data_IF_149714444856
#
_entry.id   IF_149714444856
#
_cell.length_a   1.000
_cell.length_b   1.000
_cell.length_c   1.000
_cell.angle_alpha   90.00
_cell.angle_beta   90.00
_cell.angle_gamma   90.00
#
_symmetry.space_group_name_H-M   'P 1'
#
loop_
_entity.id
_entity.type
_entity.pdbx_description
1 polymer ?
#
# COMPACT_ATOMS: atom_id res chain seq x y z
N UNK A 1 25.45 16.43 5.81
CA UNK A 1 26.65 16.32 6.80
C UNK A 1 26.37 14.74 6.35
N UNK A 2 27.93 14.19 6.03
CA UNK A 2 28.00 12.64 5.72
C UNK A 2 28.26 11.65 7.42
N UNK A 3 27.23 11.14 7.77
CA UNK A 3 27.54 9.91 8.68
C UNK A 3 27.48 8.59 8.48
N UNK A 4 28.62 8.32 9.40
CA UNK A 4 29.00 6.45 9.25
C UNK A 4 28.06 5.96 9.83
N UNK A 5 27.53 4.76 9.19
CA UNK A 5 27.25 3.97 10.24
C UNK A 5 27.82 2.73 9.83
N UNK A 6 27.63 1.61 10.97
CA UNK A 6 28.28 0.59 10.58
C UNK A 6 27.50 -0.45 11.12
N UNK A 7 28.46 -2.07 11.00
CA UNK A 7 27.43 -3.09 11.81
C UNK A 7 28.81 -4.20 12.18
N UNK A 8 29.35 -3.52 12.93
CA UNK A 8 30.73 -3.91 13.63
C UNK A 8 31.19 -5.53 13.60
N UNK A 9 29.61 -6.07 14.35
CA UNK A 9 29.45 -8.23 14.57
C UNK A 9 29.46 -9.19 12.51
N UNK A 10 28.90 -7.75 11.58
CA UNK A 10 28.87 -7.98 10.31
C UNK A 10 30.14 -7.92 9.67
N UNK A 11 31.29 -6.81 10.32
CA UNK A 11 32.23 -6.58 9.40
C UNK A 11 31.80 -5.66 8.32
N UNK A 12 30.54 -4.74 8.46
CA UNK A 12 30.38 -4.03 7.23
C UNK A 12 29.82 -2.50 7.79
N UNK A 13 30.78 -1.23 6.98
CA UNK A 13 30.48 -0.28 7.19
C UNK A 13 29.85 1.07 5.80
N UNK A 14 29.06 1.79 6.43
CA UNK A 14 28.61 2.58 5.01
C UNK A 14 28.67 4.14 5.49
N UNK A 15 28.71 4.33 4.31
CA UNK A 15 29.29 6.36 4.89
C UNK A 15 27.59 6.92 4.15
N UNK A 16 27.09 7.50 5.06
CA UNK A 16 25.84 7.62 4.24
C UNK A 16 25.86 9.51 4.16
N UNK A 17 25.09 9.64 3.26
CA UNK A 17 24.69 11.34 3.31
C UNK A 17 23.24 11.12 2.58
N UNK A 18 22.63 12.12 3.66
CA UNK A 18 21.35 11.87 3.29
C UNK A 18 20.74 12.67 1.64
N UNK A 19 21.87 13.75 1.27
CA UNK A 19 21.33 14.37 0.13
C UNK A 19 21.92 13.43 -0.80
N UNK A 20 21.02 13.15 -1.80
CA UNK A 20 21.07 12.35 -2.93
C UNK A 20 22.05 12.77 -4.19
N UNK A 21 21.37 14.19 -4.20
CA UNK A 21 22.13 14.90 -5.78
C UNK A 21 20.99 16.34 -5.27
N UNK A 22 21.73 17.66 -6.46
CA UNK A 22 21.30 18.68 -6.02
C UNK A 22 20.99 19.15 -7.51
N UNK A 23 19.55 20.10 -7.20
CA UNK A 23 19.48 19.75 -8.94
C UNK A 23 19.19 21.73 -8.95
N UNK A 24 20.44 22.58 -8.84
CA UNK A 24 21.01 23.89 -8.49
C UNK A 24 21.26 23.68 -7.58
N UNK A 25 19.95 24.86 -6.73
CA UNK A 25 20.38 25.18 -5.16
C UNK A 25 19.70 24.23 -4.35
N UNK A 26 18.76 22.98 -5.29
CA UNK A 26 17.58 22.86 -4.39
C UNK A 26 18.24 21.13 -3.89
N UNK A 27 18.75 20.96 -2.88
CA UNK A 27 18.83 19.59 -2.93
C UNK A 27 17.98 18.56 -2.72
N UNK A 28 17.96 17.65 -3.25
CA UNK A 28 17.39 16.36 -3.24
C UNK A 28 17.45 15.05 -2.57
N UNK A 29 16.57 14.77 -1.37
CA UNK A 29 17.22 13.70 -0.29
C UNK A 29 16.74 12.13 -0.98
N UNK A 30 17.82 11.51 -0.24
CA UNK A 30 17.20 10.01 -0.24
C UNK A 30 15.76 9.62 0.10
N UNK A 31 15.63 10.08 1.40
CA UNK A 31 14.32 9.71 1.95
C UNK A 31 13.17 9.85 1.38
N UNK A 32 13.50 10.95 0.24
CA UNK A 32 11.97 11.65 -0.63
C UNK A 32 11.88 10.57 -1.97
N UNK A 33 13.35 10.47 -2.56
CA UNK A 33 13.86 8.98 -3.76
C UNK A 33 13.05 7.75 -3.26
N UNK A 34 13.32 7.19 -2.11
CA UNK A 34 13.08 6.21 -1.27
C UNK A 34 11.40 6.03 -1.01
N UNK A 35 10.55 6.72 -0.96
CA UNK A 35 8.62 7.09 -0.51
C UNK A 35 8.71 7.14 -1.97
N UNK A 36 9.26 7.67 -2.81
CA UNK A 36 8.50 7.84 -4.17
C UNK A 36 8.75 6.41 -4.72
N UNK A 37 9.80 5.90 -4.77
CA UNK A 37 9.83 4.36 -5.09
C UNK A 37 9.13 3.48 -4.51
N UNK A 38 8.61 3.06 -3.26
CA UNK A 38 8.09 2.52 -2.57
C UNK A 38 6.47 2.90 -2.76
N UNK A 39 6.09 4.11 -2.83
CA UNK A 39 5.13 4.10 -3.64
C UNK A 39 4.51 3.66 -4.96
N UNK A 40 5.52 4.10 -5.95
CA UNK A 40 5.24 3.34 -7.34
C UNK A 40 5.42 1.96 -7.49
N UNK A 41 6.34 1.28 -6.44
CA UNK A 41 6.08 -0.09 -6.00
C UNK A 41 4.95 -0.42 -5.56
N UNK A 42 4.29 -0.06 -4.81
CA UNK A 42 2.83 -0.14 -4.13
C UNK A 42 2.07 -0.07 -5.21
N UNK A 43 1.76 0.52 -6.31
CA UNK A 43 0.99 1.02 -6.99
C UNK A 43 1.38 -0.01 -8.42
N UNK A 44 2.45 -0.26 -8.24
CA UNK A 44 2.51 -1.39 -9.39
C UNK A 44 2.26 -2.22 -9.00
N UNK A 45 2.73 -3.27 -7.53
CA UNK A 45 2.09 -4.34 -7.24
C UNK A 45 0.42 -4.66 -7.13
N UNK A 46 -0.35 -3.37 -6.50
CA UNK A 46 -1.85 -3.28 -6.53
C UNK A 46 -2.43 -3.54 -7.77
N UNK A 47 -1.68 -2.46 -8.78
CA UNK A 47 -2.42 -3.03 -10.41
C UNK A 47 -2.32 -4.13 -10.29
N UNK A 48 -1.07 -4.80 -10.85
CA UNK A 48 -0.84 -6.24 -10.82
C UNK A 48 -1.59 -7.20 -10.36
N UNK A 49 -1.86 -6.96 -9.07
CA UNK A 49 -3.47 -8.10 -7.94
C UNK A 49 -4.90 -7.19 -8.35
N UNK A 50 -5.13 -6.38 -8.69
CA UNK A 50 -6.25 -5.34 -8.71
C UNK A 50 -7.76 -6.46 -9.23
N UNK A 51 -7.32 -7.56 -9.97
CA UNK A 51 -8.63 -8.42 -10.49
C UNK A 51 -8.57 -9.56 -9.97
N UNK A 52 -7.64 -9.64 -8.75
CA UNK A 52 -8.03 -10.91 -7.46
C UNK A 52 -9.17 -10.85 -6.78
N UNK A 53 -9.24 -9.42 -6.22
CA UNK A 53 -10.05 -8.55 -5.24
C UNK A 53 -11.35 -7.78 -6.04
N UNK A 54 -11.27 -7.82 -7.66
CA UNK A 54 -12.32 -7.65 -8.74
C UNK A 54 -12.37 -5.98 -8.79
N UNK A 55 -10.99 -5.52 -8.44
CA UNK A 55 -10.67 -4.21 -8.48
C UNK A 55 -9.85 -4.09 -10.37
N UNK A 56 -10.58 -3.02 -10.96
CA UNK A 56 -9.73 -2.99 -12.05
C UNK A 56 -8.89 -1.60 -12.01
N UNK A 57 -7.54 -1.79 -12.85
CA UNK A 57 -6.31 -1.01 -12.65
C UNK A 57 -6.73 0.04 -12.33
N UNK A 58 -7.66 1.01 -13.15
CA UNK A 58 -8.07 2.63 -13.51
C UNK A 58 -8.56 2.58 -12.29
N UNK A 59 -9.36 2.09 -11.06
CA UNK A 59 -10.29 2.76 -10.66
C UNK A 59 -9.28 2.90 -9.01
N UNK A 60 -7.87 2.10 -9.36
CA UNK A 60 -6.64 2.71 -8.23
C UNK A 60 -6.27 3.56 -8.92
N UNK A 61 -5.75 3.98 -9.88
CA UNK A 61 -5.26 5.49 -10.56
C UNK A 61 -6.21 6.32 -10.25
N UNK A 62 -7.67 6.16 -10.28
CA UNK A 62 -8.28 6.95 -10.37
C UNK A 62 -8.82 7.29 -9.08
N UNK A 63 -8.21 6.19 -7.89
CA UNK A 63 -8.22 6.87 -6.58
C UNK A 63 -7.04 7.42 -6.05
N UNK A 64 -6.35 7.24 -6.80
CA UNK A 64 -4.50 8.27 -6.28
C UNK A 64 -4.78 9.05 -6.17
N UNK A 65 -5.55 9.72 -7.71
CA UNK A 65 -5.94 11.22 -8.07
C UNK A 65 -6.23 11.83 -7.36
N UNK A 66 -7.28 11.26 -6.46
CA UNK A 66 -8.15 12.20 -5.48
C UNK A 66 -7.58 11.63 -3.85
N UNK A 67 -7.10 10.56 -3.69
CA UNK A 67 -6.24 10.78 -2.35
C UNK A 67 -4.68 11.14 -2.30
N UNK A 68 -4.19 11.06 -3.05
CA UNK A 68 -2.63 11.57 -3.13
C UNK A 68 -2.67 13.06 -2.61
N UNK A 69 -3.56 14.61 -3.19
CA UNK A 69 -3.75 15.46 -2.99
C UNK A 69 -4.59 15.66 -1.87
N UNK A 70 -5.61 15.19 -1.40
CA UNK A 70 -6.56 15.44 -0.51
C UNK A 70 -5.68 14.78 0.94
N UNK A 71 -4.64 13.21 0.91
CA UNK A 71 -3.87 13.17 1.98
C UNK A 71 -2.52 14.50 2.57
N UNK A 72 -2.17 15.04 1.25
CA UNK A 72 -1.34 15.90 1.90
C UNK A 72 -2.53 17.12 2.40
N UNK A 73 -2.99 17.55 1.67
CA UNK A 73 -3.83 18.85 2.77
C UNK A 73 -4.14 17.79 4.31
N UNK A 74 -4.77 16.73 4.67
CA UNK A 74 -5.25 15.94 5.19
C UNK A 74 -4.25 16.06 6.36
N UNK A 75 -2.74 15.69 6.14
CA UNK A 75 -1.61 16.10 6.76
C UNK A 75 -1.21 17.42 7.48
N UNK A 76 -1.12 18.29 6.24
CA UNK A 76 -1.51 19.52 6.58
C UNK A 76 -2.02 20.02 7.64
N UNK A 77 -3.36 19.95 6.99
CA UNK A 77 -4.26 20.50 8.54
C UNK A 77 -4.05 19.78 9.89
N UNK A 78 -3.87 18.44 9.37
CA UNK A 78 -3.73 18.08 10.93
C UNK A 78 -2.42 18.65 11.68
N UNK A 79 -1.69 19.07 11.31
CA UNK A 79 -0.24 19.91 11.89
C UNK A 79 -0.59 20.64 12.14
N UNK A 80 -1.20 22.16 11.40
CA UNK A 80 -1.89 23.38 11.51
C UNK A 80 -2.78 22.97 13.10
N UNK A 81 -3.88 22.19 13.37
CA UNK A 81 -4.56 21.67 14.00
C UNK A 81 -3.98 21.55 15.55
N UNK A 82 -2.80 20.49 15.60
CA UNK A 82 -2.25 20.32 16.75
C UNK A 82 -0.59 21.26 17.13
N UNK A 83 -0.52 22.05 16.23
CA UNK A 83 0.78 23.21 16.62
C UNK A 83 0.32 24.43 16.17
N UNK A 84 -0.94 24.68 16.43
CA UNK A 84 -1.67 26.01 16.02
C UNK A 84 -0.61 27.45 16.56
N UNK A 85 0.34 27.26 17.77
CA UNK A 85 1.03 27.77 18.27
C UNK A 85 2.60 28.51 17.65
N UNK A 86 2.62 27.44 17.07
CA UNK A 86 3.93 27.59 15.75
C UNK A 86 3.48 28.31 14.48
N UNK A 87 2.05 29.01 14.41
CA UNK A 87 1.84 29.76 13.03
C UNK A 87 0.91 31.10 13.68
N UNK A 88 1.20 31.34 15.33
CA UNK A 88 0.67 32.43 15.94
C UNK A 88 2.06 33.75 15.73
N UNK A 89 1.76 34.79 15.10
CA UNK A 89 2.56 36.05 15.37
C UNK A 89 2.80 36.30 16.12
N UNK A 90 2.96 37.30 16.58
CA UNK A 90 3.79 37.93 18.26
C UNK A 90 2.44 39.17 18.40
N UNK A 91 1.85 39.40 17.00
CA UNK A 91 0.50 40.31 17.66
C UNK A 91 -0.84 39.69 17.94
N UNK A 92 -0.60 38.31 18.07
CA UNK A 92 -1.63 36.96 17.89
C UNK A 92 -2.33 36.31 17.19
N UNK A 93 -2.32 37.10 15.69
CA UNK A 93 -2.48 37.27 14.52
C UNK A 93 -2.28 35.63 13.97
N UNK A 94 -3.19 34.81 12.91
CA UNK A 94 -2.46 33.78 12.26
C UNK A 94 -1.61 33.93 10.83
N UNK A 95 -0.60 33.09 10.81
CA UNK A 95 -0.07 33.14 9.54
C UNK A 95 -0.11 32.23 8.57
N UNK A 96 -1.11 32.76 7.80
CA UNK A 96 -1.96 32.21 7.15
C UNK A 96 -0.66 31.72 5.66
N UNK A 97 -0.13 32.64 5.82
CA UNK A 97 0.85 32.43 4.15
C UNK A 97 1.96 30.85 4.96
N UNK A 98 2.03 30.92 6.12
CA UNK A 98 2.96 29.79 6.93
C UNK A 98 2.22 28.50 7.02
N UNK A 99 0.81 28.79 6.67
CA UNK A 99 -0.07 27.92 7.01
C UNK A 99 0.02 26.86 5.86
N UNK A 100 0.17 27.44 4.85
CA UNK A 100 -0.22 26.88 3.29
C UNK A 100 1.34 26.39 2.92
N UNK A 101 2.54 26.62 2.99
CA UNK A 101 3.78 26.19 2.71
C UNK A 101 3.84 25.01 3.39
N UNK A 102 3.71 24.09 2.63
CA UNK A 102 3.87 22.52 2.77
C UNK A 102 5.74 22.14 2.51
N UNK A 103 6.07 22.66 1.84
CA UNK A 103 7.87 22.78 1.33
C UNK A 103 8.75 22.96 2.48
N UNK A 104 8.57 23.95 3.83
CA UNK A 104 9.21 24.29 4.78
C UNK A 104 8.78 22.69 5.59
N UNK A 105 8.58 21.70 5.33
CA UNK A 105 7.62 20.86 6.26
C UNK A 105 6.59 20.96 6.92
N UNK A 106 6.45 20.31 8.14
CA UNK A 106 5.29 19.79 8.82
C UNK A 106 4.21 19.40 8.10
N UNK A 107 4.23 17.82 8.13
CA UNK A 107 2.98 17.14 7.91
C UNK A 107 2.54 16.00 8.68
N UNK A 108 1.94 15.78 9.27
CA UNK A 108 1.47 14.88 10.59
C UNK A 108 0.87 13.59 9.57
N UNK A 109 1.25 12.49 9.70
CA UNK A 109 0.92 11.54 9.05
C UNK A 109 -0.37 11.01 9.18
N UNK A 110 -1.04 11.45 10.92
CA UNK A 110 -1.93 11.03 10.92
C UNK A 110 -3.49 12.05 9.93
N UNK A 111 -2.79 12.72 9.91
CA UNK A 111 -3.82 13.53 9.01
C UNK A 111 -4.03 13.16 7.43
N UNK A 112 -3.15 12.75 6.99
CA UNK A 112 -3.15 11.89 5.52
C UNK A 112 -3.63 11.05 5.97
N UNK A 113 -3.41 9.89 7.08
CA UNK A 113 -4.79 8.56 6.76
C UNK A 113 -5.61 8.78 6.93
N UNK A 114 -5.80 9.42 7.64
CA UNK A 114 -7.33 10.11 7.98
C UNK A 114 -8.37 10.66 6.56
N UNK A 115 -7.78 11.30 5.81
CA UNK A 115 -8.04 11.75 5.16
C UNK A 115 -8.10 10.92 3.98
N UNK A 116 -7.35 10.00 3.56
CA UNK A 116 -6.82 8.92 2.68
C UNK A 116 -8.09 8.37 2.81
N UNK A 117 -8.20 7.66 3.98
CA UNK A 117 -9.16 6.78 4.40
C UNK A 117 -10.87 6.81 3.87
N UNK A 118 -10.91 8.39 4.08
CA UNK A 118 -12.26 9.08 3.97
C UNK A 118 -12.22 9.40 2.41
N UNK A 119 -11.73 9.66 1.87
CA UNK A 119 -11.52 9.57 0.61
C UNK A 119 -12.19 8.27 -0.14
N UNK A 120 -11.27 7.13 0.12
CA UNK A 120 -11.34 5.92 -0.47
C UNK A 120 -12.98 5.24 0.40
N UNK A 121 -13.21 5.81 1.65
CA UNK A 121 -15.36 5.43 1.70
C UNK A 121 -15.56 6.02 0.91
N UNK A 122 -15.72 7.50 0.18
CA UNK A 122 -16.13 8.29 -0.51
C UNK A 122 -16.46 7.64 -2.38
N UNK A 123 -14.85 7.38 -1.99
CA UNK A 123 -14.29 7.04 -3.62
C UNK A 123 -15.37 5.61 -3.96
N UNK A 124 -15.47 4.77 -2.98
CA UNK A 124 -15.88 3.40 -3.09
C UNK A 124 -17.27 3.71 -3.03
N UNK A 125 -18.14 4.58 -2.35
CA UNK A 125 -19.41 4.89 -2.25
C UNK A 125 -19.84 5.30 -3.99
N UNK A 126 -18.91 6.15 -4.47
CA UNK A 126 -19.24 6.79 -5.94
C UNK A 126 -19.41 5.86 -6.62
N UNK A 127 -18.11 4.86 -7.06
CA UNK A 127 -18.04 4.22 -7.71
C UNK A 127 -18.62 3.06 -7.86
N UNK A 128 -19.70 2.38 -6.67
CA UNK A 128 -20.44 1.46 -5.95
C UNK A 128 -19.13 0.17 -6.19
N UNK A 129 -18.46 0.08 -5.45
CA UNK A 129 -16.95 -0.40 -5.11
C UNK A 129 -17.26 -1.25 -3.93
N UNK A 130 -16.93 -2.19 -3.68
CA UNK A 130 -16.89 -2.73 -2.25
C UNK A 130 -15.96 -2.52 -1.61
N UNK A 131 -16.09 -1.47 -0.47
CA UNK A 131 -14.81 -0.80 0.38
C UNK A 131 -13.93 -1.84 0.74
N UNK A 132 -14.04 -2.60 1.48
CA UNK A 132 -13.67 -3.97 2.29
C UNK A 132 -12.82 -4.63 0.89
N UNK A 133 -13.22 -4.28 -0.25
CA UNK A 133 -12.79 -5.33 -1.38
C UNK A 133 -11.71 -4.52 -1.42
N UNK A 134 -11.95 -3.23 -1.49
CA UNK A 134 -10.61 -2.34 -2.07
C UNK A 134 -9.50 -2.17 -0.53
N UNK A 135 -9.88 -1.84 0.39
CA UNK A 135 -8.89 -2.29 1.39
C UNK A 135 -7.76 -3.23 1.60
N UNK A 136 -9.03 -4.51 1.06
CA UNK A 136 -7.93 -5.97 1.20
C UNK A 136 -6.99 -5.86 0.11
N UNK A 137 -7.01 -4.90 -1.19
CA UNK A 137 -6.11 -4.78 -1.99
C UNK A 137 -5.31 -3.48 -1.48
N UNK A 138 -5.37 -2.52 -0.75
CA UNK A 138 -4.59 -1.47 -0.36
C UNK A 138 -3.38 -1.60 0.93
N UNK A 139 -3.96 -2.65 1.33
CA UNK A 139 -3.25 -2.63 2.63
C UNK A 139 -1.69 -3.57 2.18
N UNK A 140 -1.87 -4.55 1.06
CA UNK A 140 -0.76 -4.46 0.38
C UNK A 140 0.55 -3.45 -0.36
N UNK A 141 -0.26 -2.31 -0.89
CA UNK A 141 0.43 -1.45 -1.02
C UNK A 141 0.82 -0.54 0.58
N UNK A 142 0.52 -0.39 1.48
CA UNK A 142 0.52 -0.04 2.87
C UNK A 142 1.99 -0.90 3.14
N UNK A 143 1.66 -2.21 2.52
CA UNK A 143 2.81 -3.02 3.29
C UNK A 143 4.51 -2.91 3.02
N UNK A 144 4.41 -2.76 1.27
CA UNK A 144 5.07 -2.44 0.87
C UNK A 144 5.83 -0.94 0.76
N UNK A 145 4.98 0.19 0.71
CA UNK A 145 5.20 1.80 1.03
C UNK A 145 6.59 1.46 2.57
N UNK A 146 5.59 0.56 3.59
CA UNK A 146 6.18 0.42 4.81
C UNK A 146 7.66 -0.23 4.85
N UNK A 147 7.67 -1.25 3.69
CA UNK A 147 9.46 -1.94 3.97
C UNK A 147 9.82 -0.88 3.25
N UNK A 148 9.38 -0.51 2.29
CA UNK A 148 10.36 -0.12 1.64
C UNK A 148 10.51 1.90 2.09
N UNK A 149 9.98 2.79 2.71
CA UNK A 149 9.93 3.78 3.78
C UNK A 149 11.12 3.68 4.75
N UNK A 150 11.14 2.66 5.21
CA UNK A 150 12.30 2.48 6.51
C UNK A 150 14.16 2.38 5.83
N UNK A 151 14.03 2.24 4.87
CA UNK A 151 15.15 2.83 4.24
C UNK A 151 15.72 4.06 4.45
N UNK A 152 14.83 4.72 4.51
CA UNK A 152 14.93 6.07 4.35
C UNK A 152 15.31 6.90 5.90
N UNK A 153 14.85 5.70 6.74
CA UNK A 153 15.10 6.00 8.20
C UNK A 153 16.75 5.60 8.51
N UNK A 154 17.31 4.65 7.50
CA UNK A 154 18.51 4.06 7.33
C UNK A 154 19.58 5.06 7.02
N UNK A 155 19.04 5.63 5.81
CA UNK A 155 20.06 6.74 4.92
C UNK A 155 19.99 8.07 6.33
N UNK A 156 18.75 8.33 6.67
CA UNK A 156 18.82 9.81 7.92
C UNK A 156 19.04 9.61 9.08
N UNK A 157 19.75 8.29 9.39
CA UNK A 157 20.48 7.41 10.53
C UNK A 157 19.59 7.87 11.85
N UNK A 158 17.97 7.93 11.47
CA UNK A 158 16.94 8.02 12.74
C UNK A 158 16.20 7.03 13.00
N UNK A 159 15.47 7.27 14.07
CA UNK A 159 14.13 6.11 14.28
C UNK A 159 14.88 4.66 14.90
N UNK A 160 16.22 5.01 15.39
CA UNK A 160 16.73 3.46 15.66
C UNK A 160 16.78 3.03 17.53
N UNK A 161 16.70 1.55 17.74
CA UNK A 161 16.56 0.92 19.11
C UNK A 161 17.36 1.94 19.91
N UNK A 162 17.55 1.11 21.29
CA UNK A 162 18.06 1.37 22.43
C UNK A 162 19.54 0.55 22.15
N UNK A 163 20.65 0.73 22.95
CA UNK A 163 22.01 -0.13 22.88
C UNK A 163 21.79 -1.63 22.57
N UNK A 164 22.79 -2.06 22.16
CA UNK A 164 22.23 -3.65 22.41
C UNK A 164 23.82 -4.64 21.80
N UNK A 165 23.75 -5.19 22.19
CA UNK A 165 25.08 -5.55 21.94
C UNK A 165 25.02 -7.21 20.62
N UNK A 166 24.04 -7.17 20.20
CA UNK A 166 23.52 -8.19 19.20
C UNK A 166 24.42 -8.12 17.84
N UNK A 167 24.91 -9.49 17.36
CA UNK A 167 25.71 -9.37 16.02
C UNK A 167 25.32 -8.51 14.94
N UNK A 168 24.34 -8.51 14.62
CA UNK A 168 23.80 -7.19 13.95
C UNK A 168 23.55 -5.69 14.38
N UNK A 169 23.78 -5.60 15.46
CA UNK A 169 24.17 -4.17 15.60
C UNK A 169 24.17 -2.80 15.18
N UNK A 170 24.02 -1.92 15.12
CA UNK A 170 24.19 -1.12 14.09
C UNK A 170 25.19 0.42 14.95
N UNK A 171 26.28 0.59 14.69
CA UNK A 171 26.85 1.65 15.12
C UNK A 171 26.09 2.64 14.61
N UNK A 172 26.28 3.94 15.42
CA UNK A 172 25.82 5.16 14.59
C UNK A 172 26.67 6.24 16.13
N UNK A 173 27.28 7.59 15.52
CA UNK A 173 27.05 8.39 16.11
C UNK A 173 26.38 9.60 16.78
N UNK A 174 25.89 9.45 17.86
CA UNK A 174 24.74 10.51 17.96
C UNK A 174 25.27 11.71 19.10
N UNK A 175 24.80 12.58 19.33
CA UNK A 175 25.21 14.10 19.59
C UNK A 175 24.75 13.61 21.47
N UNK A 176 25.59 13.43 22.36
CA UNK A 176 25.08 13.19 23.77
C UNK A 176 25.62 14.45 24.64
N UNK A 177 24.87 15.09 25.47
CA UNK A 177 25.31 16.45 25.71
C UNK A 177 26.21 17.29 25.28
N UNK A 178 26.36 17.32 23.91
CA UNK A 178 26.54 18.61 22.75
C UNK A 178 27.97 17.67 22.23
N UNK A 179 28.26 16.79 22.91
CA UNK A 179 29.55 15.32 22.23
C UNK A 179 29.34 14.63 21.35
N UNK A 180 30.10 14.36 20.55
CA UNK A 180 29.62 13.39 19.38
C UNK A 180 30.07 12.08 20.19
N UNK A 181 29.43 11.19 20.15
CA UNK A 181 29.23 10.21 21.14
C UNK A 181 29.15 8.78 19.73
N UNK A 182 29.96 7.56 20.14
CA UNK A 182 29.53 6.46 18.87
C UNK A 182 28.51 5.71 20.02
N UNK A 183 27.83 4.67 19.45
CA UNK A 183 26.51 4.00 20.02
C UNK A 183 26.37 3.51 19.30
N UNK A 184 26.10 1.79 19.66
CA UNK A 184 25.48 0.67 18.81
C UNK A 184 24.10 -0.01 19.80
N UNK A 185 23.85 0.43 18.00
CA UNK A 185 21.96 0.27 18.70
C UNK A 185 21.33 -0.80 17.89
N UNK A 186 20.12 -0.92 18.40
CA UNK A 186 18.80 -1.83 17.59
C UNK A 186 18.47 -1.17 15.96
N UNK A 187 18.92 -2.00 15.06
CA UNK A 187 18.32 -1.71 13.61
C UNK A 187 16.91 -1.78 13.63
N UNK A 188 16.29 -1.28 14.36
CA UNK A 188 14.77 -0.91 13.95
C UNK A 188 14.47 -0.88 12.81
N UNK A 189 14.98 -0.16 11.53
CA UNK A 189 14.52 0.19 10.51
C UNK A 189 14.51 -1.12 9.70
N UNK A 190 15.44 -2.06 9.94
CA UNK A 190 15.61 -3.29 9.68
C UNK A 190 14.44 -4.55 9.70
N UNK A 191 14.83 -4.00 11.50
CA UNK A 191 13.06 -5.15 11.74
C UNK A 191 11.80 -4.81 11.49
N UNK A 192 11.58 -3.28 11.50
CA UNK A 192 10.29 -3.14 10.33
C UNK A 192 10.41 -3.53 8.86
N UNK A 193 11.78 -3.06 8.42
CA UNK A 193 11.40 -3.55 6.65
C UNK A 193 11.06 -5.37 6.75
N UNK A 194 12.09 -5.85 7.81
CA UNK A 194 11.83 -7.55 7.43
C UNK A 194 10.41 -8.07 7.92
N UNK A 195 9.69 -7.14 9.31
CA UNK A 195 8.73 -7.74 9.23
C UNK A 195 7.60 -7.43 8.69
N UNK A 196 7.21 -6.19 7.96
CA UNK A 196 6.68 -5.78 6.57
C UNK A 196 6.82 -6.82 5.39
N UNK A 197 7.92 -7.09 5.19
CA UNK A 197 8.18 -8.31 3.96
C UNK A 197 7.39 -9.37 4.44
N UNK A 198 7.79 -9.70 5.68
CA UNK A 198 7.16 -11.10 6.00
C UNK A 198 5.82 -11.21 6.72
N UNK A 199 5.14 -9.91 6.42
CA UNK A 199 3.73 -9.94 6.52
C UNK A 199 3.05 -9.85 4.93
N UNK A 200 4.12 -9.23 4.16
CA UNK A 200 3.88 -9.29 2.79
C UNK A 200 3.60 -10.57 2.10
N UNK A 201 4.43 -11.34 2.32
CA UNK A 201 4.64 -12.38 1.45
C UNK A 201 3.58 -13.38 2.34
N UNK A 202 3.22 -13.29 3.45
CA UNK A 202 2.20 -14.57 4.61
C UNK A 202 0.72 -13.63 4.21
N UNK A 203 0.29 -12.04 3.87
CA UNK A 203 -0.97 -11.94 2.99
C UNK A 203 -1.13 -12.22 1.45
N UNK A 204 0.00 -12.23 0.93
CA UNK A 204 -0.19 -12.82 -0.44
C UNK A 204 -0.38 -14.26 -0.63
N UNK A 205 -0.21 -14.91 0.00
CA UNK A 205 -0.53 -16.31 0.37
C UNK A 205 -1.60 -16.31 0.97
N UNK A 206 -2.31 -15.79 2.25
CA UNK A 206 -3.28 -15.94 2.34
C UNK A 206 -4.11 -15.46 1.50
N UNK A 207 -4.14 -14.04 0.80
CA UNK A 207 -5.63 -13.82 -0.43
C UNK A 207 -5.70 -14.71 -1.55
N UNK A 208 -4.33 -15.64 -1.51
CA UNK A 208 -4.24 -16.68 -3.18
C UNK A 208 -4.91 -17.35 -2.33
N UNK A 209 -4.90 -18.27 -1.19
CA UNK A 209 -5.21 -20.03 -1.70
C UNK A 209 -6.61 -19.35 0.05
N UNK A 210 -6.74 -19.01 0.75
CA UNK A 210 -7.27 -19.12 2.18
C UNK A 210 -8.11 -17.29 1.89
N UNK A 211 -8.73 -16.44 1.16
CA UNK A 211 -9.27 -15.52 1.39
C UNK A 211 -11.10 -15.74 1.14
N UNK A 212 -11.93 -15.68 2.59
CA UNK A 212 -12.93 -16.28 2.88
C UNK A 212 -13.79 -14.98 2.26
N UNK A 213 -13.67 -13.87 2.88
CA UNK A 213 -14.41 -13.02 2.90
C UNK A 213 -13.64 -11.28 2.17
N UNK A 214 -14.45 -10.37 2.07
CA UNK A 214 -13.81 -8.53 2.23
C UNK A 214 -13.65 -8.13 2.88
N UNK A 215 -12.30 -7.83 3.10
CA UNK A 215 -12.01 -7.07 4.60
C UNK A 215 -10.82 -8.11 5.25
N UNK A 216 -10.77 -9.57 5.29
CA UNK A 216 -9.99 -10.48 5.61
C UNK A 216 -8.66 -9.76 5.69
N UNK A 217 -8.12 -9.41 4.27
CA UNK A 217 -6.43 -8.75 4.29
C UNK A 217 -6.40 -7.29 5.11
N UNK A 218 -7.13 -6.82 5.29
CA UNK A 218 -7.61 -5.48 5.72
C UNK A 218 -7.51 -6.06 7.59
N UNK A 219 -7.88 -6.85 7.73
CA UNK A 219 -7.78 -7.67 9.05
C UNK A 219 -6.86 -8.06 9.62
N UNK A 220 -6.10 -8.57 8.45
CA UNK A 220 -4.95 -9.11 8.72
C UNK A 220 -4.09 -8.36 9.15
N UNK A 221 -3.67 -7.34 8.03
CA UNK A 221 -2.83 -6.46 8.41
C UNK A 221 -2.97 -5.88 9.65
N UNK A 222 -4.40 -5.51 10.22
CA UNK A 222 -3.68 -4.72 11.30
C UNK A 222 -3.35 -5.90 12.18
N UNK A 223 -4.05 -7.15 12.01
CA UNK A 223 -3.55 -7.77 13.12
C UNK A 223 -1.89 -8.07 12.84
N UNK A 224 -1.02 -7.88 11.69
CA UNK A 224 0.23 -8.66 11.97
C UNK A 224 0.66 -7.09 12.34
N UNK A 225 0.77 -6.09 11.36
CA UNK A 225 1.51 -4.89 11.09
C UNK A 225 0.97 -4.58 12.97
N UNK A 226 -0.22 -4.30 13.61
CA UNK A 226 -0.28 -3.96 15.07
C UNK A 226 0.75 -4.35 15.54
N UNK A 227 0.77 -5.88 16.00
CA UNK A 227 1.79 -6.74 17.02
C UNK A 227 3.13 -6.33 16.55
N UNK A 228 3.78 -6.23 15.52
CA UNK A 228 4.92 -5.91 14.99
C UNK A 228 5.34 -4.22 15.36
N UNK A 229 4.47 -3.21 15.27
CA UNK A 229 4.56 -1.98 16.04
C UNK A 229 4.43 -1.75 17.05
N UNK A 230 3.52 -2.42 18.20
CA UNK A 230 3.81 -2.46 19.05
C UNK A 230 5.02 -3.58 19.83
N UNK A 231 5.62 -4.25 19.33
CA UNK A 231 6.83 -4.37 19.94
C UNK A 231 7.88 -3.55 19.43
N UNK A 232 7.88 -3.70 18.25
CA UNK A 232 9.50 -2.63 17.52
C UNK A 232 9.40 -1.39 18.48
N UNK A 233 7.96 -0.49 18.45
CA UNK A 233 8.34 0.47 19.21
C UNK A 233 8.67 0.38 20.02
N UNK A 234 8.49 -0.89 21.10
CA UNK A 234 9.25 -1.09 22.38
C UNK A 234 10.45 -0.97 22.12
N UNK A 235 11.28 -0.64 21.34
CA UNK A 235 12.57 -0.72 21.12
C UNK A 235 13.23 0.66 20.85
N UNK A 236 12.21 1.43 20.33
CA UNK A 236 12.53 2.43 19.96
C UNK A 236 12.95 3.76 20.92
N UNK A 237 13.86 4.71 20.48
CA UNK A 237 14.06 5.40 21.71
C UNK A 237 13.31 6.85 21.67
N UNK A 238 12.79 7.05 20.20
CA UNK A 238 12.27 8.23 19.60
C UNK A 238 10.98 8.51 19.17
N UNK A 239 10.41 7.83 20.80
CA UNK A 239 8.76 7.47 20.51
C UNK A 239 7.84 8.71 21.18
N UNK A 240 6.78 9.23 19.98
CA UNK A 240 5.10 9.79 20.73
C UNK A 240 5.22 9.38 22.28
N UNK A 241 5.23 9.99 23.02
CA UNK A 241 4.37 9.74 24.09
C UNK A 241 3.09 10.38 24.89
N UNK A 242 2.55 10.00 25.45
CA UNK A 242 0.73 10.39 25.82
C UNK A 242 0.92 11.47 27.30
N UNK A 243 0.84 12.46 26.86
CA UNK A 243 0.33 13.74 28.09
C UNK A 243 2.02 13.76 29.01
N UNK A 244 2.80 13.67 29.06
CA UNK A 244 4.18 13.44 29.28
C UNK A 244 4.43 12.42 30.09
N UNK A 245 3.77 11.24 30.05
CA UNK A 245 3.60 9.95 30.40
C UNK A 245 4.45 9.18 30.11
N UNK A 246 5.31 7.67 30.56
CA UNK A 246 6.04 6.90 29.84
C UNK A 246 5.83 5.67 28.60
N UNK A 247 3.97 6.39 28.72
CA UNK A 247 3.58 5.66 27.56
C UNK A 247 3.61 5.54 26.02
N UNK A 248 4.26 4.81 25.21
CA UNK A 248 4.54 5.13 23.90
C UNK A 248 3.32 4.72 23.15
N UNK A 249 2.72 6.00 22.69
CA UNK A 249 1.60 6.03 21.58
C UNK A 249 1.33 5.52 20.60
N UNK A 250 2.49 5.23 19.83
CA UNK A 250 2.20 3.95 18.55
C UNK A 250 2.40 2.76 19.08
N UNK A 251 2.39 2.65 20.70
CA UNK A 251 2.55 1.00 21.34
C UNK A 251 1.58 0.40 21.76
N UNK A 252 0.74 1.43 22.13
CA UNK A 252 -0.71 1.34 22.89
C UNK A 252 -1.16 0.93 21.50
N UNK A 253 -1.43 2.11 20.28
CA UNK A 253 -2.64 1.58 19.01
C UNK A 253 -2.33 0.49 18.51
N UNK A 254 -0.55 0.27 17.89
CA UNK A 254 -0.50 -1.17 17.67
C UNK A 254 -0.85 -2.30 18.30
N UNK A 255 -1.23 -2.51 19.69
CA UNK A 255 -1.51 -3.42 20.48
C UNK A 255 -3.47 -3.42 20.04
N UNK A 256 -3.59 -2.41 20.30
CA UNK A 256 -4.86 -1.97 20.21
C UNK A 256 -5.72 -2.42 19.03
N UNK A 257 -5.13 -1.64 18.18
CA UNK A 257 -5.55 -2.45 16.62
C UNK A 257 -5.78 -3.43 16.35
N UNK A 258 -4.58 -4.23 16.61
CA UNK A 258 -3.87 -5.54 16.68
C UNK A 258 -5.10 -6.80 17.29
N UNK A 259 -5.35 -6.70 18.43
CA UNK A 259 -6.17 -7.02 19.26
C UNK A 259 -7.85 -7.11 18.82
N UNK A 260 -8.03 -5.92 18.89
CA UNK A 260 -9.65 -5.83 17.60
C UNK A 260 -9.19 -6.53 16.41
N UNK A 261 -8.51 -6.66 15.46
CA UNK A 261 -8.49 -7.41 14.15
C UNK A 261 -8.51 -8.46 14.51
N UNK A 262 -7.31 -8.98 15.36
CA UNK A 262 -7.46 -10.22 15.98
C UNK A 262 -8.94 -11.05 16.42
N UNK A 263 -9.98 -10.28 17.17
CA UNK A 263 -11.16 -10.63 17.68
C UNK A 263 -11.98 -11.46 16.67
N UNK A 264 -11.97 -9.91 14.94
CA UNK A 264 -13.09 -9.56 14.27
C UNK A 264 -12.28 -10.64 13.68
N UNK A 265 -11.52 -10.72 13.08
CA UNK A 265 -10.66 -12.89 12.30
C UNK A 265 -11.19 -13.56 12.98
N UNK A 266 -10.97 -14.04 14.16
CA UNK A 266 -11.33 -14.84 14.45
C UNK A 266 -13.43 -15.14 14.68
N UNK A 267 -13.91 -14.05 15.05
CA UNK A 267 -15.49 -14.02 14.75
C UNK A 267 -15.83 -14.47 13.17
N UNK A 268 -15.28 -13.79 12.37
CA UNK A 268 -15.66 -13.57 11.14
C UNK A 268 -15.16 -15.11 10.49
N UNK A 269 -14.34 -15.58 10.82
CA UNK A 269 -13.68 -17.21 10.66
C UNK A 269 -14.28 -18.34 11.25
N UNK A 270 -14.72 -18.35 12.12
CA UNK A 270 -15.15 -19.20 13.07
C UNK A 270 -16.53 -19.46 13.18
N UNK A 271 -17.32 -18.16 13.44
CA UNK A 271 -18.98 -17.91 13.76
C UNK A 271 -19.56 -17.96 12.46
N UNK A 272 -18.95 -17.80 11.57
CA UNK A 272 -19.91 -16.98 9.95
C UNK A 272 -19.17 -18.18 8.98
N UNK A 273 -20.57 -18.25 8.06
CA UNK A 273 -20.42 -18.74 7.24
C UNK A 273 -19.80 -18.35 5.87
N UNK A 274 -18.78 -18.45 5.12
CA UNK A 274 -18.26 -18.09 4.25
C UNK A 274 -19.41 -18.66 2.31
N UNK A 275 -19.82 -17.79 2.12
CA UNK A 275 -20.08 -18.20 0.67
C UNK A 275 -18.99 -17.59 -0.31
N UNK A 276 -18.49 -18.40 -1.03
CA UNK A 276 -17.46 -17.65 -2.40
C UNK A 276 -18.00 -16.80 -3.07
N UNK A 277 -19.42 -16.89 -3.36
CA UNK A 277 -20.31 -16.23 -4.23
C UNK A 277 -20.79 -14.46 -3.38
N UNK A 278 -20.45 -14.06 -1.99
CA UNK A 278 -20.49 -12.80 -1.38
C UNK A 278 -19.38 -12.31 -1.30
N UNK A 279 -17.92 -12.89 -2.41
CA UNK A 279 -16.86 -12.22 -2.83
C UNK A 279 -16.98 -10.99 -3.69
N UNK A 280 -16.74 -9.60 -3.32
CA UNK A 280 -16.70 -9.21 -4.17
C UNK A 280 -16.32 -9.18 -6.12
N UNK A 281 -15.02 -10.06 -5.70
CA UNK A 281 -14.64 -10.23 -7.19
C UNK A 281 -15.38 -11.30 -7.92
N UNK A 282 -16.47 -12.52 -7.33
CA UNK A 282 -17.42 -13.04 -7.99
C UNK A 282 -18.50 -12.54 -8.31
N UNK A 283 -19.21 -11.25 -7.65
CA UNK A 283 -19.79 -10.34 -7.86
C UNK A 283 -19.67 -9.78 -9.41
N UNK A 284 -18.98 -9.56 -9.02
CA UNK A 284 -18.07 -8.58 -9.88
C UNK A 284 -17.92 -9.80 -11.41
N UNK A 285 -16.96 -11.16 -11.47
CA UNK A 285 -17.40 -12.05 -12.67
C UNK A 285 -18.83 -12.43 -12.78
N UNK A 286 -19.62 -12.62 -12.07
CA UNK A 286 -21.16 -13.02 -12.50
C UNK A 286 -22.14 -12.01 -13.14
N UNK A 287 -21.48 -10.66 -12.98
CA UNK A 287 -22.07 -9.24 -13.93
C UNK A 287 -21.91 -9.30 -14.26
N UNK A 288 -20.24 -9.53 -14.78
CA UNK A 288 -19.44 -9.16 -15.85
C UNK A 288 -20.25 -9.27 -17.47
N UNK A 289 -19.92 -8.59 -18.13
CA UNK A 289 -20.37 -8.36 -19.85
C UNK A 289 -19.78 -9.74 -20.04
N UNK A 290 -20.50 -10.88 -21.02
CA UNK A 290 -19.98 -11.72 -21.36
C UNK A 290 -19.33 -11.59 -22.80
N UNK A 291 -18.42 -11.49 -23.57
CA UNK A 291 -18.12 -11.22 -24.59
C UNK A 291 -17.29 -12.79 -25.33
N UNK A 292 -17.66 -13.21 -26.69
CA UNK A 292 -17.17 -14.54 -26.99
C UNK A 292 -16.22 -13.69 -28.12
N UNK A 293 -15.17 -14.49 -28.14
CA UNK A 293 -14.33 -13.63 -29.43
C UNK A 293 -13.93 -15.37 -30.18
N UNK A 294 -14.46 -15.02 -31.32
CA UNK A 294 -14.38 -16.27 -32.43
C UNK A 294 -13.41 -15.75 -33.39
N UNK A 295 -12.50 -16.45 -33.93
CA UNK A 295 -10.90 -16.24 -34.65
C UNK A 295 -10.46 -17.18 -35.39
N UNK A 296 -10.17 -17.29 -36.56
CA UNK A 296 -9.18 -17.92 -37.32
C UNK A 296 -8.27 -18.52 -36.96
N UNK A 297 -7.94 -19.71 -36.59
CA UNK A 297 -6.38 -20.52 -36.12
C UNK A 297 -5.13 -19.66 -37.45
N UNK A 298 -4.48 -19.05 -36.62
CA UNK A 298 -3.38 -18.86 -37.43
C UNK A 298 -2.56 -17.32 -37.11
N UNK A 299 -1.38 -17.06 -37.40
CA UNK A 299 -0.48 -15.87 -36.81
C UNK A 299 -0.69 -14.69 -36.38
N UNK A 300 -1.72 -13.93 -36.86
CA UNK A 300 -1.98 -12.98 -37.19
C UNK A 300 -3.43 -12.74 -36.19
N UNK A 301 -4.02 -14.01 -36.19
CA UNK A 301 -4.69 -14.19 -35.08
C UNK A 301 -4.73 -13.94 -33.47
N UNK A 302 -3.35 -14.54 -33.28
CA UNK A 302 -3.00 -14.15 -32.13
C UNK A 302 -2.92 -12.89 -31.33
N UNK A 303 -2.05 -11.81 -32.78
CA UNK A 303 -2.29 -10.39 -32.02
C UNK A 303 -3.54 -9.99 -32.25
N UNK A 304 -4.23 -10.43 -33.02
CA UNK A 304 -5.67 -9.72 -33.02
C UNK A 304 -6.51 -9.88 -31.44
N UNK A 305 -6.14 -10.90 -30.94
CA UNK A 305 -7.04 -11.54 -29.80
C UNK A 305 -6.46 -11.16 -28.51
N UNK A 306 -5.15 -10.82 -28.64
CA UNK A 306 -4.47 -10.68 -27.66
C UNK A 306 -4.86 -8.80 -27.23
N UNK A 307 -4.59 -8.33 -28.47
CA UNK A 307 -5.53 -6.77 -28.31
C UNK A 307 -6.95 -6.29 -27.71
N UNK A 308 -8.03 -7.29 -28.12
CA UNK A 308 -9.11 -7.22 -28.18
C UNK A 308 -9.37 -8.19 -26.57
N UNK A 309 -9.21 -9.29 -26.07
CA UNK A 309 -9.35 -9.82 -25.00
C UNK A 309 -8.68 -8.59 -23.46
N UNK A 310 -7.42 -7.71 -24.20
CA UNK A 310 -6.97 -6.80 -23.17
C UNK A 310 -7.60 -5.67 -23.32
N UNK A 311 -8.50 -5.21 -24.28
CA UNK A 311 -9.17 -3.97 -24.32
C UNK A 311 -10.68 -4.82 -23.59
N UNK A 312 -11.34 -5.92 -24.12
CA UNK A 312 -12.38 -6.23 -23.14
C UNK A 312 -12.62 -6.33 -21.75
N UNK A 313 -11.18 -7.04 -21.45
CA UNK A 313 -10.97 -7.25 -19.95
C UNK A 313 -10.44 -6.05 -18.95
N UNK A 314 -9.57 -5.06 -19.79
CA UNK A 314 -10.09 -3.42 -19.05
C UNK A 314 -11.54 -2.72 -18.88
N UNK A 315 -12.54 -3.08 -19.86
CA UNK A 315 -13.76 -2.65 -19.96
C UNK A 315 -14.31 -3.39 -18.63
N UNK A 316 -13.87 -4.73 -17.91
CA UNK A 316 -14.51 -5.47 -17.22
C UNK A 316 -15.45 -6.47 -17.45
N UNK A 317 -15.18 -6.98 -19.07
CA UNK A 317 -16.03 -7.89 -19.53
C UNK A 317 -14.90 -9.07 -19.56
N UNK A 318 -15.80 -10.08 -19.13
CA UNK A 318 -15.73 -11.64 -19.64
C UNK A 318 -15.41 -12.37 -20.50
N UNK A 319 -14.46 -12.30 -21.29
CA UNK A 319 -14.10 -12.88 -22.18
C UNK A 319 -13.57 -14.37 -22.53
N UNK A 320 -14.36 -15.01 -23.42
CA UNK A 320 -14.49 -16.89 -23.83
C UNK A 320 -13.76 -16.37 -24.84
N UNK A 321 -12.63 -17.52 -25.12
CA UNK A 321 -12.12 -17.66 -26.65
C UNK A 321 -12.45 -18.87 -27.49
N UNK A 322 -12.69 -18.95 -28.95
CA UNK A 322 -13.15 -19.73 -29.91
C UNK A 322 -12.17 -19.39 -30.94
N UNK A 323 -11.08 -20.46 -31.27
CA UNK A 323 -10.38 -20.45 -32.12
C UNK A 323 -11.25 -21.32 -33.68
N UNK A 324 -11.24 -21.27 -34.40
CA UNK A 324 -11.50 -22.05 -35.97
C UNK A 324 -10.45 -22.64 -36.39
N UNK A 325 -10.92 -23.68 -37.04
CA UNK A 325 -9.76 -24.42 -37.75
C UNK A 325 -9.53 -23.63 -39.40
N UNK A 326 -8.64 -23.61 -40.00
CA UNK A 326 -8.21 -22.76 -41.42
C UNK A 326 -9.68 -23.90 -42.69
N UNK A 327 -10.57 -23.16 -43.18
CA UNK A 327 -11.14 -23.57 -44.17
C UNK A 327 -12.38 -24.26 -43.58
N UNK A 328 -12.91 -24.68 -42.21
CA UNK A 328 -14.17 -24.83 -41.69
C UNK A 328 -15.27 -23.85 -41.61
N UNK A 329 -15.70 -23.40 -42.83
CA UNK A 329 -16.74 -22.64 -43.13
C UNK A 329 -18.37 -22.68 -42.74
N UNK A 330 -18.26 -24.37 -42.43
CA UNK A 330 -19.45 -24.63 -42.01
C UNK A 330 -19.61 -25.03 -40.79
N UNK A 331 -18.54 -25.62 -40.14
CA UNK A 331 -18.05 -25.31 -38.13
C UNK A 331 -18.30 -24.25 -37.56
N UNK A 332 -17.64 -23.11 -38.52
CA UNK A 332 -18.04 -21.52 -38.23
C UNK A 332 -19.71 -21.24 -38.10
N UNK A 333 -20.44 -21.72 -38.80
CA UNK A 333 -21.63 -21.85 -39.06
C UNK A 333 -22.19 -22.51 -37.50
N UNK A 334 -21.77 -23.69 -37.53
CA UNK A 334 -22.36 -23.95 -36.12
C UNK A 334 -22.06 -23.70 -34.66
N UNK A 335 -20.54 -23.55 -35.04
CA UNK A 335 -20.66 -22.54 -33.08
C UNK A 335 -21.14 -21.11 -33.24
N UNK A 336 -21.50 -20.38 -34.39
CA UNK A 336 -21.73 -18.88 -34.43
C UNK A 336 -23.61 -19.11 -33.91
N UNK A 337 -24.31 -19.74 -34.37
CA UNK A 337 -25.73 -20.53 -34.15
C UNK A 337 -25.61 -20.62 -33.00
N UNK A 338 -24.59 -21.78 -32.51
CA UNK A 338 -24.84 -22.27 -30.77
C UNK A 338 -24.21 -21.06 -29.88
N UNK A 339 -23.56 -20.06 -30.25
CA UNK A 339 -23.16 -18.64 -29.40
C UNK A 339 -24.20 -17.72 -29.02
N UNK A 340 -24.73 -17.75 -30.46
CA UNK A 340 -25.95 -16.75 -30.63
C UNK A 340 -27.86 -17.46 -29.04
N UNK A 341 -27.45 -18.81 -29.50
CA UNK A 341 -28.59 -19.22 -28.70
C UNK A 341 -28.33 -19.17 -27.38
N UNK A 342 -27.37 -18.69 -26.99
CA UNK A 342 -27.04 -18.70 -25.27
C UNK A 342 -27.71 -17.35 -24.45
N UNK A 343 -28.75 -17.59 -23.90
CA UNK A 343 -29.21 -16.05 -23.05
C UNK A 343 -27.90 -15.72 -22.55
N UNK A 344 -26.38 -16.22 -21.97
CA UNK A 344 -26.04 -15.74 -20.78
C UNK A 344 -25.02 -14.55 -21.70
N UNK A 345 -24.19 -14.99 -23.25
CA UNK A 345 -23.20 -13.73 -23.85
C UNK A 345 -24.42 -12.58 -24.37
N UNK A 346 -23.34 -11.83 -23.79
CA UNK A 346 -24.17 -10.23 -24.28
C UNK A 346 -23.24 -9.75 -25.84
N UNK A 347 -22.39 -10.35 -25.78
CA UNK A 347 -21.70 -10.14 -27.32
C UNK A 347 -20.95 -11.59 -27.83
N UNK A 348 -21.14 -11.48 -28.96
CA UNK A 348 -20.34 -11.74 -30.05
C UNK A 348 -19.09 -11.29 -31.14
N UNK A 349 -17.67 -11.43 -30.75
CA UNK A 349 -17.18 -10.83 -32.02
C UNK A 349 -15.97 -11.81 -32.79
N UNK A 350 -16.37 -11.54 -33.97
CA UNK A 350 -15.11 -11.80 -35.33
C UNK A 350 -14.09 -11.36 -35.36
N UNK A 351 -13.22 -11.96 -35.98
CA UNK A 351 -12.55 -11.32 -36.58
C UNK A 351 -12.45 -11.51 -38.06
#
# INVERSE_FOLDING_TARGET
MMGTVSFPGLGLEFQLNRVAFHVGSWPVYWYGIIIAAGFLLAVFYCSRKAGQFGIRQDDIIDMLFFAVPLAIIGARLYYIIFYLDLFRREDGSLDFGAMVRIWDGGLAIYGGVIAAVLTLLVFCKVRKIKFLAFADLGVFGLLIGQLVGRWGNFVNIEAYGGPTDLPWRMGIYEYVGGALQYAEVHPTFLYESLWNLLGLILLAVIAQKWRKFDGQMFLSYFAWYGVGRGCIEGLRTDSLYFFNTTVRVSQVFGFATAAVAIVLLAVNLLRRPHDPEALWVNQVRKNARRVALVYPEGPDARKWLERQKKRLEREGAYVETYALPAGAAEETGELLAALEAREDLDQILKK
#
